data_IF_788620934331
#
_entry.id   IF_788620934331
#
_cell.length_a   1.000
_cell.length_b   1.000
_cell.length_c   1.000
_cell.angle_alpha   90.00
_cell.angle_beta   90.00
_cell.angle_gamma   90.00
#
_symmetry.space_group_name_H-M   'P 1'
#
loop_
_entity.id
_entity.type
_entity.pdbx_description
1 polymer ?
#
# COMPACT_ATOMS: atom_id res chain seq x y z
N UNK A 1 22.20 -7.21 -22.33
CA UNK A 1 20.94 -7.88 -22.16
C UNK A 1 20.08 -6.86 -21.21
N UNK A 2 18.60 -6.35 -21.76
CA UNK A 2 18.09 -5.61 -20.70
C UNK A 2 17.01 -6.67 -19.78
N UNK A 3 17.25 -6.77 -18.62
CA UNK A 3 16.18 -7.48 -17.91
C UNK A 3 14.67 -7.04 -17.74
N UNK A 4 14.24 -7.94 -17.81
CA UNK A 4 12.68 -7.10 -18.12
C UNK A 4 11.67 -6.77 -17.05
N UNK A 5 11.44 -5.81 -16.75
CA UNK A 5 11.05 -4.93 -15.55
C UNK A 5 9.71 -5.77 -15.30
N UNK A 6 9.66 -6.67 -14.09
CA UNK A 6 8.04 -7.14 -13.79
C UNK A 6 7.07 -6.17 -14.23
N UNK A 7 5.98 -6.50 -14.46
CA UNK A 7 4.44 -5.83 -14.64
C UNK A 7 4.70 -5.84 -13.05
N UNK A 8 3.99 -4.27 -12.90
CA UNK A 8 4.23 -3.66 -11.19
C UNK A 8 2.64 -3.66 -11.24
N UNK A 9 2.21 -4.30 -10.05
CA UNK A 9 0.53 -4.63 -9.96
C UNK A 9 0.61 -3.54 -9.19
N UNK A 10 1.08 -2.85 -8.46
CA UNK A 10 1.31 -1.88 -7.34
C UNK A 10 2.41 -0.48 -7.86
N UNK A 11 1.81 0.40 -7.76
CA UNK A 11 2.24 1.86 -8.65
C UNK A 11 3.35 1.95 -7.40
N UNK A 12 4.12 2.90 -8.23
CA UNK A 12 5.59 2.95 -7.55
C UNK A 12 5.17 4.46 -6.72
N UNK A 13 5.81 3.94 -5.15
CA UNK A 13 5.26 4.64 -3.83
C UNK A 13 6.01 6.41 -4.38
N UNK A 14 4.91 7.17 -3.91
CA UNK A 14 5.28 8.29 -4.05
C UNK A 14 6.54 8.74 -4.00
N UNK A 15 7.57 9.57 -4.87
CA UNK A 15 8.54 10.06 -4.48
C UNK A 15 8.96 11.10 -4.13
N UNK A 16 7.91 11.66 -3.43
CA UNK A 16 7.74 12.81 -2.24
C UNK A 16 8.02 12.60 -1.72
N UNK A 17 8.84 13.04 -0.35
CA UNK A 17 9.34 13.16 0.93
C UNK A 17 7.83 13.79 1.44
N UNK A 18 7.08 12.05 2.33
CA UNK A 18 5.88 12.82 3.46
C UNK A 18 6.90 12.87 4.83
N UNK A 19 6.96 14.33 4.96
CA UNK A 19 7.22 14.78 6.31
C UNK A 19 6.57 13.61 7.32
N UNK A 20 7.98 12.53 7.51
CA UNK A 20 7.37 11.52 8.23
C UNK A 20 7.55 11.93 9.85
N UNK A 21 6.25 11.64 10.64
CA UNK A 21 5.94 11.98 11.84
C UNK A 21 7.33 11.64 12.57
N UNK A 22 8.14 12.51 13.73
CA UNK A 22 9.30 12.26 14.27
C UNK A 22 8.76 11.19 15.27
N UNK A 23 7.45 10.83 15.75
CA UNK A 23 7.23 10.22 16.42
C UNK A 23 6.46 8.82 15.92
N UNK A 24 6.39 7.43 16.30
CA UNK A 24 5.57 6.26 15.82
C UNK A 24 4.47 6.27 15.63
N UNK A 25 3.62 6.41 15.57
CA UNK A 25 1.78 6.11 15.27
C UNK A 25 1.70 4.94 15.61
N UNK A 26 2.06 3.60 15.82
CA UNK A 26 1.55 2.69 16.88
C UNK A 26 2.59 2.29 18.23
N UNK A 27 3.24 2.94 18.37
CA UNK A 27 4.33 3.08 19.94
C UNK A 27 4.33 4.11 20.55
N UNK A 28 3.83 5.50 19.95
CA UNK A 28 4.40 6.69 20.19
C UNK A 28 5.93 7.05 20.79
N UNK A 29 6.96 5.97 20.25
CA UNK A 29 7.77 6.80 20.65
C UNK A 29 8.48 7.38 19.22
N UNK A 30 9.54 7.85 19.43
CA UNK A 30 10.36 8.55 18.67
C UNK A 30 11.09 7.45 17.51
N UNK A 31 11.08 7.78 16.21
CA UNK A 31 11.35 6.62 15.22
C UNK A 31 12.67 6.06 15.22
N UNK A 32 13.61 7.49 15.63
CA UNK A 32 14.97 6.81 16.15
C UNK A 32 15.72 5.95 16.74
N UNK A 33 14.83 5.42 17.74
CA UNK A 33 14.86 4.20 18.33
C UNK A 33 14.73 3.28 18.00
N UNK A 34 15.79 1.78 18.05
CA UNK A 34 16.14 0.98 17.45
C UNK A 34 15.12 -0.52 17.24
N UNK A 35 13.86 0.10 17.87
CA UNK A 35 12.95 -0.92 18.40
C UNK A 35 11.54 -1.38 17.67
N UNK A 36 11.69 -0.53 16.54
CA UNK A 36 10.19 -0.43 15.41
C UNK A 36 10.09 -1.51 14.23
N UNK A 37 10.83 -2.82 14.51
CA UNK A 37 11.05 -3.91 13.77
C UNK A 37 9.42 -4.60 14.16
N UNK A 38 8.81 -4.46 15.19
CA UNK A 38 7.31 -5.05 15.23
C UNK A 38 6.46 -3.97 15.01
N UNK A 39 6.53 -2.45 15.39
CA UNK A 39 5.98 -1.82 14.57
C UNK A 39 6.22 -1.69 13.37
N UNK A 40 6.71 -1.79 12.43
CA UNK A 40 7.13 -1.72 10.47
C UNK A 40 6.61 -3.44 10.20
N UNK A 41 6.55 -4.14 10.80
CA UNK A 41 5.58 -5.31 10.31
C UNK A 41 3.91 -4.88 10.57
N UNK A 42 3.46 -4.55 11.82
CA UNK A 42 1.88 -3.79 12.08
C UNK A 42 1.59 -2.96 10.98
N UNK A 43 2.94 -2.13 10.39
CA UNK A 43 2.28 -1.34 9.41
C UNK A 43 2.33 -1.61 7.88
N UNK A 44 3.07 -2.71 7.66
CA UNK A 44 3.34 -3.36 6.24
C UNK A 44 1.83 -4.11 5.80
N UNK A 45 1.25 -4.50 7.40
CA UNK A 45 0.43 -5.31 7.40
C UNK A 45 -1.07 -4.85 7.02
N UNK A 46 -1.18 -3.55 7.64
CA UNK A 46 -2.10 -2.69 7.56
C UNK A 46 -2.35 -2.10 5.91
N UNK A 47 -1.00 -1.85 5.33
CA UNK A 47 -1.11 -1.52 3.88
C UNK A 47 -1.63 -2.71 3.00
N UNK A 48 -1.00 -4.09 3.43
CA UNK A 48 -1.62 -5.20 2.77
C UNK A 48 -3.53 -5.35 2.86
N UNK A 49 -3.55 -5.07 3.91
CA UNK A 49 -5.19 -5.01 3.83
C UNK A 49 -5.85 -3.77 3.10
N UNK A 50 -5.35 -2.71 3.59
CA UNK A 50 -5.68 -1.42 2.55
C UNK A 50 -5.94 -1.69 1.36
N UNK A 51 -5.01 -2.49 0.92
CA UNK A 51 -4.34 -3.26 -0.99
C UNK A 51 -5.83 -4.26 -1.23
N UNK A 52 -5.82 -4.78 -0.28
CA UNK A 52 -6.76 -5.99 -0.41
C UNK A 52 -8.43 -5.41 -0.54
N UNK A 53 -8.87 -4.31 0.35
CA UNK A 53 -9.65 -3.59 -0.08
C UNK A 53 -10.15 -2.78 -1.19
N UNK A 54 -8.91 -2.28 -1.28
CA UNK A 54 -8.82 -1.04 -2.92
C UNK A 54 -8.89 -2.19 -4.12
N UNK A 55 -8.13 -3.30 -4.01
CA UNK A 55 -8.51 -4.83 -5.28
C UNK A 55 -10.23 -5.23 -5.09
N UNK A 56 -10.93 -5.32 -4.33
CA UNK A 56 -12.19 -5.84 -3.63
C UNK A 56 -13.02 -4.86 -4.36
N UNK A 57 -12.78 -3.26 -4.50
CA UNK A 57 -13.73 -2.15 -4.63
C UNK A 57 -13.05 -2.08 -6.14
N UNK A 58 -12.06 -2.78 -6.73
CA UNK A 58 -11.71 -2.06 -7.90
C UNK A 58 -12.45 -3.46 -9.17
N UNK A 59 -12.19 -4.74 -8.41
CA UNK A 59 -12.77 -5.68 -8.97
C UNK A 59 -14.39 -5.73 -9.36
N UNK A 60 -15.28 -5.15 -7.86
CA UNK A 60 -16.81 -4.77 -8.08
C UNK A 60 -17.02 -3.61 -9.27
N UNK A 61 -16.31 -2.80 -9.64
CA UNK A 61 -16.17 -1.80 -10.38
C UNK A 61 -16.06 -2.35 -11.95
N UNK A 62 -14.90 -3.24 -11.94
CA UNK A 62 -14.57 -3.73 -12.94
C UNK A 62 -15.69 -4.78 -13.51
N UNK A 63 -16.59 -5.40 -12.30
CA UNK A 63 -17.81 -6.50 -13.00
C UNK A 63 -18.82 -5.32 -12.75
N UNK A 64 -19.04 -3.75 -12.19
CA UNK A 64 -20.50 -2.94 -13.00
C UNK A 64 -20.06 -2.71 -14.60
N UNK A 65 -18.89 -2.30 -15.03
CA UNK A 65 -18.90 -1.68 -16.26
C UNK A 65 -19.16 -3.04 -17.22
N UNK A 66 -18.32 -4.42 -17.09
CA UNK A 66 -18.66 -5.29 -17.54
C UNK A 66 -20.36 -5.66 -17.73
N UNK A 67 -20.94 -5.36 -16.83
CA UNK A 67 -22.70 -5.18 -16.78
C UNK A 67 -23.51 -3.98 -17.67
N UNK A 68 -22.83 -2.86 -17.66
CA UNK A 68 -23.18 -2.13 -18.15
C UNK A 68 -22.73 -2.07 -19.90
N UNK A 69 -21.83 -2.41 -20.24
CA UNK A 69 -21.58 -2.77 -21.61
C UNK A 69 -21.95 -3.88 -22.10
N UNK A 70 -23.16 -5.25 -21.43
CA UNK A 70 -23.82 -5.74 -21.79
C UNK A 70 -25.16 -5.02 -22.20
N UNK A 71 -25.48 -3.98 -21.69
CA UNK A 71 -27.31 -3.08 -22.11
C UNK A 71 -27.03 -2.52 -23.23
#
# INVERSE_FOLDING_TARGET
>A
MPNPLPDRDRPTMASHRLDLPSMCDICDFARSIPRHQLCSKIRQQRKTDEWAAVMAEKKTARAAQEKRYAR
#
